data_IF_404613208899
#
_entry.id   IF_404613208899
#
_cell.length_a   1.000
_cell.length_b   1.000
_cell.length_c   1.000
_cell.angle_alpha   90.00
_cell.angle_beta   90.00
_cell.angle_gamma   90.00
#
_symmetry.space_group_name_H-M   'P 1'
#
loop_
_entity.id
_entity.type
_entity.pdbx_description
1 polymer ?
#
# COMPACT_ATOMS: atom_id res chain seq x y z
N UNK A 1 8.20 7.04 -0.20
CA UNK A 1 7.13 6.69 0.53
C UNK A 1 5.74 6.52 -0.06
N UNK A 2 5.09 7.22 -0.14
CA UNK A 2 3.60 7.76 -1.01
C UNK A 2 3.75 6.75 -2.28
N UNK A 3 4.54 7.78 -3.16
CA UNK A 3 4.87 6.78 -4.64
C UNK A 3 5.39 5.52 -4.52
N UNK A 4 6.13 5.34 -3.91
CA UNK A 4 6.01 3.70 -3.21
C UNK A 4 5.05 2.61 -3.35
N UNK A 5 4.17 3.30 -2.28
CA UNK A 5 3.26 2.43 -2.27
C UNK A 5 2.07 2.30 -3.68
N UNK A 6 1.92 3.74 -3.97
CA UNK A 6 1.63 3.95 -5.15
C UNK A 6 1.49 3.12 -6.55
N UNK A 7 2.86 2.98 -6.58
CA UNK A 7 3.94 1.85 -7.67
C UNK A 7 3.63 0.72 -7.30
N UNK A 8 3.65 -0.16 -5.92
CA UNK A 8 2.83 -1.27 -5.56
C UNK A 8 2.03 -1.67 -5.83
N UNK A 9 0.81 -0.45 -5.23
CA UNK A 9 -1.05 -0.99 -5.28
C UNK A 9 -1.24 -0.58 -7.10
N UNK A 10 -0.69 -0.15 -7.36
CA UNK A 10 -1.49 0.24 -9.40
C UNK A 10 -1.41 -1.19 -10.02
N UNK A 11 -0.37 -2.13 -10.15
CA UNK A 11 -0.26 -3.75 -10.38
C UNK A 11 -1.12 -4.45 -9.50
N UNK A 12 -1.38 -4.50 -8.44
CA UNK A 12 -2.11 -4.88 -7.60
C UNK A 12 -3.55 -5.53 -7.62
N UNK A 13 -3.96 -3.61 -7.17
CA UNK A 13 -5.21 -3.34 -7.30
C UNK A 13 -5.82 -3.65 -8.79
N UNK A 14 -5.04 -3.61 -10.04
CA UNK A 14 -5.51 -4.28 -11.25
C UNK A 14 -5.37 -5.27 -11.48
N UNK A 15 -5.14 -6.63 -10.63
CA UNK A 15 -5.16 -7.84 -10.76
C UNK A 15 -6.45 -8.13 -10.24
N UNK A 16 -6.87 -7.66 -8.68
CA UNK A 16 -8.17 -7.85 -8.15
C UNK A 16 -9.18 -7.13 -9.22
N UNK A 17 -9.03 -5.84 -10.10
CA UNK A 17 -9.93 -5.33 -10.83
C UNK A 17 -10.26 -6.44 -11.72
N UNK A 18 -9.20 -7.32 -12.29
CA UNK A 18 -9.13 -8.26 -13.15
C UNK A 18 -9.93 -9.68 -13.02
N UNK A 19 -9.95 -9.83 -11.43
CA UNK A 19 -10.47 -10.98 -10.90
C UNK A 19 -9.44 -11.88 -11.19
N UNK A 20 -8.11 -12.10 -10.98
CA UNK A 20 -7.07 -12.58 -11.38
C UNK A 20 -5.75 -12.89 -10.05
N UNK A 21 -6.03 -12.20 -9.35
CA UNK A 21 -5.42 -11.93 -8.09
C UNK A 21 -5.72 -12.96 -7.17
N UNK A 22 -4.46 -13.54 -6.96
CA UNK A 22 -3.65 -14.46 -5.91
C UNK A 22 -4.46 -14.13 -4.69
N UNK A 23 -4.08 -14.86 -3.72
CA UNK A 23 -4.48 -13.96 -1.87
C UNK A 23 -3.67 -13.89 -1.62
N UNK A 24 -2.22 -13.79 -2.23
CA UNK A 24 -0.88 -13.65 -1.58
C UNK A 24 -1.26 -11.84 -2.06
N UNK A 25 -1.48 -11.61 -3.37
CA UNK A 25 -1.84 -10.39 -4.06
C UNK A 25 -2.55 -9.49 -3.07
N UNK A 26 -3.82 -10.08 -2.91
CA UNK A 26 -5.09 -9.53 -2.11
C UNK A 26 -4.19 -8.97 -0.71
N UNK A 27 -3.86 -9.89 0.02
CA UNK A 27 -3.28 -9.45 1.04
C UNK A 27 -1.99 -8.15 1.10
N UNK A 28 -0.99 -8.49 -0.02
CA UNK A 28 -0.14 -7.54 -0.26
C UNK A 28 -0.81 -6.30 -0.28
N UNK A 29 -2.11 -5.91 -1.18
CA UNK A 29 -2.82 -4.79 -1.45
C UNK A 29 -3.26 -4.01 -0.37
N UNK A 30 -4.11 -4.96 0.21
CA UNK A 30 -4.47 -4.58 1.71
C UNK A 30 -3.03 -4.10 2.37
N UNK A 31 -2.21 -4.60 2.60
CA UNK A 31 -1.19 -4.28 3.38
C UNK A 31 -0.64 -2.75 3.00
N UNK A 32 -0.48 -2.61 1.58
CA UNK A 32 0.12 -1.41 0.91
C UNK A 32 -0.63 -0.51 0.82
N UNK A 33 -2.14 -0.41 0.41
CA UNK A 33 -2.90 0.26 0.83
C UNK A 33 -2.93 1.07 2.30
N UNK A 34 -3.12 0.22 3.59
CA UNK A 34 -3.14 0.58 4.55
C UNK A 34 -1.76 1.47 5.12
N UNK A 35 -0.53 1.17 4.56
CA UNK A 35 0.81 2.06 4.77
C UNK A 35 0.81 3.50 3.99
N UNK A 36 -0.02 3.24 2.60
CA UNK A 36 -0.23 4.68 1.97
C UNK A 36 -1.32 5.37 2.61
N UNK A 37 -2.15 5.06 3.52
CA UNK A 37 -3.16 5.74 4.75
C UNK A 37 -2.21 6.65 5.36
N UNK A 38 -1.47 5.45 6.49
CA UNK A 38 -0.53 5.86 7.51
C UNK A 38 0.24 6.73 6.81
N UNK A 39 0.83 6.26 5.86
CA UNK A 39 1.91 7.60 5.63
C UNK A 39 1.29 8.72 5.69
N UNK A 40 0.02 9.17 4.61
CA UNK A 40 -0.43 10.53 4.21
C UNK A 40 -0.65 11.37 5.96
N UNK A 41 -1.19 10.48 6.45
CA UNK A 41 -1.51 11.01 7.74
C UNK A 41 -0.25 11.36 8.98
N UNK A 42 0.98 10.81 8.57
CA UNK A 42 2.07 11.25 9.51
C UNK A 42 2.05 13.03 9.76
N UNK A 43 2.48 13.64 11.15
CA UNK A 43 2.25 14.88 11.40
C UNK A 43 4.04 15.15 10.96
N UNK A 44 4.48 15.83 10.39
CA UNK A 44 5.40 16.26 9.18
C UNK A 44 6.30 17.05 10.44
N UNK A 45 5.64 17.41 11.44
CA UNK A 45 6.69 18.24 12.48
C UNK A 45 7.33 17.19 13.61
N UNK A 46 6.10 16.15 13.69
CA UNK A 46 7.06 15.21 14.62
C UNK A 46 6.84 13.89 14.15
N UNK A 47 7.35 13.29 13.21
CA UNK A 47 6.91 12.22 12.02
C UNK A 47 6.94 11.13 13.02
N UNK A 48 6.43 9.84 13.09
CA UNK A 48 6.16 8.70 13.49
C UNK A 48 5.95 7.72 12.09
N UNK A 49 7.10 7.72 10.97
CA UNK A 49 6.85 6.52 9.83
C UNK A 49 6.54 5.51 10.47
N UNK A 50 4.99 4.91 9.64
CA UNK A 50 4.60 3.50 9.46
C UNK A 50 5.65 2.72 8.78
N UNK A 51 5.93 1.46 9.11
CA UNK A 51 6.77 0.47 8.57
C UNK A 51 6.31 -0.30 7.08
N UNK A 52 7.36 -0.71 6.17
CA UNK A 52 6.72 -0.72 5.18
C UNK A 52 6.79 -1.81 4.87
N UNK A 53 5.24 -2.52 4.44
CA UNK A 53 4.98 -4.00 4.29
C UNK A 53 6.04 -4.51 3.29
N UNK A 54 6.32 -6.06 3.13
CA UNK A 54 6.45 -6.69 2.06
C UNK A 54 5.66 -7.58 1.25
#
# INVERSE_FOLDING_TARGET
RLSEAESAIAPLARAVKLKIATDEEIKRLEAWELYSVMVNRVDTASPDWPEKPE
#
